data_IF_114759362919
#
_entry.id   IF_114759362919
#
_cell.length_a   1.000
_cell.length_b   1.000
_cell.length_c   1.000
_cell.angle_alpha   90.00
_cell.angle_beta   90.00
_cell.angle_gamma   90.00
#
_symmetry.space_group_name_H-M   'P 1'
#
loop_
_entity.id
_entity.type
_entity.pdbx_description
1 polymer ?
#
# COMPACT_ATOMS: atom_id res chain seq x y z
N UNK A 1 19.63 -6.92 -10.02
CA UNK A 1 19.14 -6.27 -8.52
C UNK A 1 18.31 -5.21 -9.33
N UNK A 2 16.46 -5.18 -8.63
CA UNK A 2 15.68 -4.08 -8.94
C UNK A 2 16.51 -3.34 -8.08
N UNK A 3 16.49 -1.58 -8.58
CA UNK A 3 16.94 -0.15 -7.98
C UNK A 3 16.33 -0.08 -6.86
N UNK A 4 16.83 -0.14 -5.53
CA UNK A 4 16.37 0.27 -4.14
C UNK A 4 14.22 1.09 -4.41
N UNK A 5 13.80 0.79 -3.77
CA UNK A 5 12.63 1.46 -3.94
C UNK A 5 12.58 2.86 -2.98
N UNK A 6 12.66 3.78 -4.01
CA UNK A 6 12.95 5.23 -3.50
C UNK A 6 11.37 5.25 -2.60
N UNK A 7 11.40 5.90 -1.42
CA UNK A 7 10.28 6.55 -0.87
C UNK A 7 9.70 7.95 -1.35
N UNK A 8 10.71 8.50 -1.92
CA UNK A 8 10.55 10.02 -2.62
C UNK A 8 9.27 9.28 -3.54
N UNK A 9 10.33 9.14 -4.50
CA UNK A 9 9.44 9.21 -5.80
C UNK A 9 8.19 7.91 -6.02
N UNK A 10 8.58 7.02 -5.15
CA UNK A 10 7.77 5.92 -4.75
C UNK A 10 6.14 6.22 -3.85
N UNK A 11 5.98 7.53 -3.12
CA UNK A 11 5.26 8.50 -2.94
C UNK A 11 4.67 8.75 -3.23
N UNK A 12 5.17 10.00 -4.23
CA UNK A 12 4.58 10.39 -5.00
C UNK A 12 3.59 9.57 -6.35
N UNK A 13 4.35 8.78 -6.90
CA UNK A 13 4.21 7.79 -8.20
C UNK A 13 2.77 6.84 -7.03
N UNK A 14 2.41 6.72 -6.43
CA UNK A 14 1.52 6.25 -5.41
C UNK A 14 -0.11 7.25 -5.47
N UNK A 15 0.36 7.88 -4.19
CA UNK A 15 -0.38 9.07 -4.62
C UNK A 15 -0.81 9.63 -6.24
N UNK A 16 -0.13 9.71 -7.30
CA UNK A 16 -0.86 9.84 -8.23
C UNK A 16 -2.07 8.90 -9.23
N UNK A 17 -1.60 7.52 -8.12
CA UNK A 17 -2.50 6.50 -8.46
C UNK A 17 -2.16 5.51 -9.93
N UNK A 18 -0.26 5.56 -9.34
CA UNK A 18 0.29 4.14 -10.50
C UNK A 18 0.02 3.22 -9.81
N UNK A 19 -0.42 2.19 -10.27
CA UNK A 19 -0.74 0.48 -10.18
C UNK A 19 0.56 -0.35 -9.45
N UNK A 20 1.61 -0.05 -10.67
CA UNK A 20 2.69 -0.95 -10.38
C UNK A 20 3.50 -0.05 -9.46
N UNK A 21 3.59 1.40 -8.93
CA UNK A 21 4.18 1.61 -8.01
C UNK A 21 3.54 0.82 -6.61
N UNK A 22 1.84 1.37 -6.55
CA UNK A 22 1.24 1.06 -5.48
C UNK A 22 1.66 -0.55 -5.16
N UNK A 23 1.58 -1.24 -5.99
CA UNK A 23 2.03 -2.87 -5.42
C UNK A 23 3.81 -3.21 -5.36
N UNK A 24 4.36 -2.57 -5.47
CA UNK A 24 6.12 -2.19 -5.18
C UNK A 24 5.73 -2.09 -3.47
N UNK A 25 4.95 -0.54 -3.47
CA UNK A 25 5.03 -0.18 -1.99
C UNK A 25 4.68 -1.06 -1.05
N UNK A 26 3.16 -1.85 -1.41
CA UNK A 26 2.44 -2.91 -0.34
C UNK A 26 3.84 -3.76 -0.33
N UNK A 27 4.34 -4.39 -1.24
CA UNK A 27 5.23 -5.51 -1.42
C UNK A 27 6.61 -4.88 -0.26
N UNK A 28 7.21 -3.64 -0.42
CA UNK A 28 8.22 -2.59 0.42
C UNK A 28 8.02 -3.04 1.56
N UNK A 29 6.68 -2.52 2.12
CA UNK A 29 6.01 -2.26 3.27
C UNK A 29 6.07 -3.96 4.33
N UNK A 30 5.39 -4.81 3.45
CA UNK A 30 5.02 -6.14 4.16
C UNK A 30 6.57 -6.98 4.48
N UNK A 31 7.59 -6.48 3.03
CA UNK A 31 8.54 -7.31 3.58
C UNK A 31 9.64 -6.23 4.91
N UNK A 32 9.11 -5.39 5.31
CA UNK A 32 10.21 -4.78 6.65
C UNK A 32 11.28 -3.84 5.27
N UNK A 33 11.06 -3.75 4.45
CA UNK A 33 12.36 -3.27 3.55
C UNK A 33 12.73 -2.43 4.38
N UNK A 34 14.16 -1.89 3.88
CA UNK A 34 14.69 -0.46 4.50
C UNK A 34 14.23 0.79 3.85
N UNK A 35 13.73 1.66 4.78
CA UNK A 35 13.01 2.51 4.23
C UNK A 35 11.84 3.03 4.17
N UNK A 36 10.88 1.54 4.27
CA UNK A 36 9.48 1.53 4.82
C UNK A 36 8.70 2.41 5.33
N UNK A 37 9.30 2.39 6.60
CA UNK A 37 8.91 3.52 7.42
C UNK A 37 8.27 4.90 6.65
N UNK A 38 9.66 5.72 6.52
CA UNK A 38 9.51 6.73 5.51
C UNK A 38 8.57 6.71 4.26
N UNK A 39 8.18 5.73 3.66
CA UNK A 39 7.03 5.87 2.97
C UNK A 39 5.83 6.32 3.26
N UNK A 40 5.81 5.00 4.76
CA UNK A 40 4.35 5.54 5.44
C UNK A 40 4.29 6.94 6.06
N UNK A 41 5.03 7.15 6.68
CA UNK A 41 5.66 8.87 6.87
C UNK A 41 4.66 9.85 5.88
N UNK A 42 5.68 9.91 4.85
CA UNK A 42 5.06 10.26 3.51
C UNK A 42 3.64 10.10 3.03
N UNK A 43 3.67 9.08 3.25
CA UNK A 43 1.58 9.10 2.91
C UNK A 43 0.63 9.44 3.56
N UNK A 44 0.90 8.95 5.19
CA UNK A 44 0.01 9.13 6.17
C UNK A 44 -0.92 10.58 6.14
N UNK A 45 -0.51 11.43 5.67
CA UNK A 45 -1.30 13.03 5.04
C UNK A 45 -1.99 12.73 4.21
N UNK A 46 -1.87 11.66 3.48
CA UNK A 46 -3.36 11.55 2.28
C UNK A 46 -3.68 10.42 2.68
N UNK A 47 -3.86 9.62 3.93
CA UNK A 47 -5.23 8.24 4.68
C UNK A 47 -5.81 8.97 5.03
N UNK A 48 -7.10 8.07 5.28
CA UNK A 48 -8.16 8.71 6.26
C UNK A 48 -9.41 9.16 5.38
N UNK A 49 -9.23 9.22 3.59
CA UNK A 49 -10.29 9.74 3.51
C UNK A 49 -11.00 8.21 2.85
N UNK A 50 -10.82 7.69 2.80
CA UNK A 50 -11.52 6.24 2.19
C UNK A 50 -12.85 5.66 3.60
N UNK A 51 -14.10 4.77 3.03
CA UNK A 51 -15.09 4.02 3.80
C UNK A 51 -13.78 3.27 4.06
N UNK A 52 -14.03 2.48 5.28
CA UNK A 52 -13.36 0.88 5.62
C UNK A 52 -14.60 0.68 6.26
N UNK A 53 -14.48 -0.46 5.58
CA UNK A 53 -15.80 -1.72 6.02
C UNK A 53 -14.88 -3.12 6.15
N UNK A 54 -15.72 -3.92 7.56
CA UNK A 54 -14.82 -4.95 7.54
C UNK A 54 -16.10 -5.85 7.02
N UNK A 55 -15.79 -7.23 6.05
CA UNK A 55 -16.77 -8.25 5.75
C UNK A 55 -16.20 -9.90 5.84
N UNK A 56 -17.25 -10.40 6.80
CA UNK A 56 -16.59 -11.44 7.73
C UNK A 56 -17.87 -12.76 7.26
N UNK A 57 -17.37 -14.10 8.16
CA UNK A 57 -18.27 -15.03 7.25
C UNK A 57 -17.35 -16.25 7.46
N UNK A 58 -18.19 -17.57 7.76
CA UNK A 58 -18.00 -18.50 7.52
C UNK A 58 -17.24 -19.41 5.86
N UNK A 59 -16.18 -20.17 5.82
CA UNK A 59 -15.84 -20.67 4.53
C UNK A 59 -17.85 -20.91 3.59
N UNK A 60 -17.51 -20.90 2.78
CA UNK A 60 -18.76 -20.92 1.57
C UNK A 60 -20.00 -19.72 2.02
N UNK A 61 -19.86 -19.29 2.58
CA UNK A 61 -20.80 -17.96 3.28
C UNK A 61 -21.45 -16.58 1.89
N UNK A 62 -20.83 -17.46 0.58
CA UNK A 62 -21.58 -16.22 -0.15
C UNK A 62 -20.28 -14.92 -0.52
N UNK A 63 -19.45 -14.65 0.61
CA UNK A 63 -18.68 -13.48 0.61
C UNK A 63 -17.93 -13.06 -0.93
N UNK A 64 -17.51 -13.93 -1.35
CA UNK A 64 -17.24 -13.29 -2.92
C UNK A 64 -18.11 -13.16 -4.35
N UNK A 65 -19.43 -13.57 -3.53
CA UNK A 65 -20.46 -13.72 -4.71
C UNK A 65 -21.53 -12.60 -4.99
#
# INVERSE_FOLDING_TARGET
>A
MSPAFDAGGGAGRIAGGEPLALARGISHVENESDGFEALLERLDGRTGRARRIGITGPPGAGKST
#
